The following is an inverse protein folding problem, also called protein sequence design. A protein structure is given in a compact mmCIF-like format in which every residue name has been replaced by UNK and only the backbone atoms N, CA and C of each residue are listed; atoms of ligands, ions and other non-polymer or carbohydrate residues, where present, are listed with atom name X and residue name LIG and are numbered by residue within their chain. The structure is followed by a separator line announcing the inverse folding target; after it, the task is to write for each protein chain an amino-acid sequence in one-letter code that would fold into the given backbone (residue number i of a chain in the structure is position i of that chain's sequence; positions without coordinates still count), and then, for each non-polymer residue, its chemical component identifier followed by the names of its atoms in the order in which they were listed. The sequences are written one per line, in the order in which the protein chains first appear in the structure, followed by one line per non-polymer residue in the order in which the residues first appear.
data_IF_988091625466
#
_entry.id   IF_988091625466
#
_cell.length_a   1.000
_cell.length_b   1.000
_cell.length_c   1.000
_cell.angle_alpha   90.00
_cell.angle_beta   90.00
_cell.angle_gamma   90.00
#
_symmetry.space_group_name_H-M   'P 1'
#
loop_
_entity.id
_entity.type
_entity.pdbx_description
1 polymer ?
#
# COMPACT_ATOMS: atom_id res chain seq x y z
N UNK A 1 2.80 28.01 15.32
CA UNK A 1 1.48 28.05 14.35
C UNK A 1 1.32 29.21 13.31
N UNK A 2 1.69 28.86 12.43
CA UNK A 2 2.28 29.83 11.39
C UNK A 2 1.70 29.42 10.25
N UNK A 3 1.18 30.59 9.27
CA UNK A 3 -0.44 31.07 8.55
C UNK A 3 0.14 30.13 7.04
N UNK A 4 -1.35 29.31 6.99
CA UNK A 4 -1.77 29.33 5.92
C UNK A 4 -2.33 30.10 5.19
N UNK A 5 -2.41 31.49 5.32
CA UNK A 5 -3.35 32.42 4.58
C UNK A 5 -2.75 32.76 3.36
N UNK A 6 -3.61 32.26 2.15
CA UNK A 6 -3.46 32.64 0.74
C UNK A 6 -2.88 31.56 -0.47
N UNK A 7 -3.89 30.95 -0.79
CA UNK A 7 -3.92 30.66 -2.31
C UNK A 7 -4.52 29.95 -2.85
N UNK A 8 -5.71 30.42 -3.37
CA UNK A 8 -6.94 29.46 -3.79
C UNK A 8 -5.94 28.67 -5.23
N UNK A 9 -6.21 27.31 -5.05
CA UNK A 9 -5.78 26.40 -5.94
C UNK A 9 -5.35 26.97 -7.40
N UNK A 10 -4.69 27.55 -7.73
CA UNK A 10 -4.29 27.89 -8.74
C UNK A 10 -4.50 26.97 -10.73
N UNK A 11 -5.00 27.25 -11.29
CA UNK A 11 -5.95 26.81 -12.70
C UNK A 11 -4.85 25.88 -12.75
N UNK A 12 -3.61 26.05 -13.02
CA UNK A 12 -2.42 25.01 -13.38
C UNK A 12 -2.01 23.52 -12.31
N UNK A 13 -2.85 24.24 -10.93
CA UNK A 13 -2.97 22.75 -9.96
C UNK A 13 -3.64 22.14 -10.22
N UNK A 14 -5.18 22.58 -10.95
CA UNK A 14 -6.31 21.62 -10.87
C UNK A 14 -6.04 20.62 -12.47
N UNK A 15 -5.31 21.40 -13.16
CA UNK A 15 -5.08 20.76 -14.44
C UNK A 15 -3.92 19.88 -14.50
N UNK A 16 -3.07 20.12 -13.39
CA UNK A 16 -2.24 18.71 -13.41
C UNK A 16 -2.69 17.45 -12.53
N UNK A 17 -3.77 18.13 -11.67
CA UNK A 17 -4.29 17.25 -10.94
C UNK A 17 -5.48 16.32 -11.65
N UNK A 18 -5.93 17.03 -12.20
CA UNK A 18 -7.25 16.70 -13.48
C UNK A 18 -6.24 15.60 -14.66
N UNK A 19 -4.96 15.85 -15.08
CA UNK A 19 -4.10 15.29 -16.40
C UNK A 19 -3.78 14.25 -15.62
N UNK A 20 -3.15 14.28 -14.09
CA UNK A 20 -2.99 12.60 -13.32
C UNK A 20 -4.34 11.73 -13.01
N UNK A 21 -4.76 12.00 -12.26
CA UNK A 21 -6.19 11.47 -12.28
C UNK A 21 -6.51 10.60 -14.13
N UNK A 22 -6.58 11.51 -14.87
CA UNK A 22 -6.91 10.84 -16.61
C UNK A 22 -5.83 9.86 -16.78
N UNK A 23 -4.27 10.13 -16.48
CA UNK A 23 -3.58 9.68 -16.69
C UNK A 23 -3.55 8.27 -16.48
N UNK A 24 -3.95 8.00 -14.79
CA UNK A 24 -3.82 6.51 -14.00
C UNK A 24 -5.16 5.76 -14.51
N UNK A 25 -6.34 6.71 -14.61
CA UNK A 25 -7.68 5.78 -15.33
C UNK A 25 -7.55 5.43 -16.32
N UNK A 26 -6.58 6.47 -17.75
CA UNK A 26 -6.34 5.90 -18.42
C UNK A 26 -5.03 4.30 -19.17
N UNK A 27 -4.09 4.85 -18.00
CA UNK A 27 -3.39 2.96 -18.01
C UNK A 27 -4.17 2.34 -17.49
N UNK A 28 -4.94 2.47 -15.93
CA UNK A 28 -5.24 1.47 -15.41
C UNK A 28 -6.44 0.69 -16.24
N UNK A 29 -7.64 1.04 -16.96
CA UNK A 29 -8.18 0.64 -18.21
C UNK A 29 -7.48 0.50 -18.94
N UNK A 30 -6.65 0.91 -20.12
CA UNK A 30 -5.73 0.08 -20.71
C UNK A 30 -5.33 -1.33 -20.44
N UNK A 31 -4.47 -1.01 -19.32
CA UNK A 31 -4.09 -2.26 -18.75
C UNK A 31 -4.87 -3.54 -18.29
N UNK A 32 -6.45 -2.71 -18.19
CA UNK A 32 -7.15 -4.00 -17.72
C UNK A 32 -7.59 -4.53 -18.77
N UNK A 33 -8.02 -3.49 -20.23
CA UNK A 33 -8.11 -3.88 -21.37
C UNK A 33 -7.31 -4.78 -22.27
N UNK A 34 -6.06 -4.40 -22.12
CA UNK A 34 -4.74 -5.48 -22.68
C UNK A 34 -5.11 -6.96 -22.18
N UNK A 35 -5.09 -6.75 -20.85
CA UNK A 35 -4.74 -8.52 -20.33
C UNK A 35 -6.20 -8.93 -19.88
N UNK A 36 -7.39 -9.05 -20.81
CA UNK A 36 -8.27 -9.79 -21.01
C UNK A 36 -8.47 -11.10 -21.50
N UNK A 37 -7.04 -11.81 -21.85
CA UNK A 37 -6.43 -13.41 -22.58
C UNK A 37 -5.73 -14.20 -20.99
N UNK A 38 -7.10 -14.90 -20.77
CA UNK A 38 -6.13 -15.72 -19.43
C UNK A 38 -5.70 -15.49 -18.29
N UNK A 39 -6.52 -15.79 -17.34
CA UNK A 39 -6.37 -16.06 -15.85
C UNK A 39 -4.83 -16.19 -15.34
N UNK A 40 -4.31 -17.26 -16.43
CA UNK A 40 -3.29 -17.90 -16.17
C UNK A 40 -1.84 -17.12 -16.41
N UNK A 41 -2.09 -16.13 -17.64
CA UNK A 41 -0.82 -14.87 -17.81
C UNK A 41 -0.99 -13.95 -16.77
N UNK A 42 -1.67 -13.05 -16.02
CA UNK A 42 -1.98 -12.77 -14.81
C UNK A 42 -1.09 -12.79 -13.49
N UNK A 43 -2.07 -13.91 -13.05
CA UNK A 43 -1.42 -14.72 -12.43
C UNK A 43 0.08 -15.24 -12.30
N UNK A 44 0.16 -16.04 -13.47
CA UNK A 44 1.37 -16.63 -14.04
C UNK A 44 2.64 -15.58 -14.27
N UNK A 45 2.55 -14.59 -14.48
CA UNK A 45 3.52 -12.81 -14.77
C UNK A 45 4.75 -14.56 -15.63
N UNK A 46 4.79 -15.22 -16.05
CA UNK A 46 5.50 -16.28 -16.03
C UNK A 46 6.69 -16.72 -15.84
N UNK A 47 7.12 -17.52 -14.67
CA UNK A 47 8.11 -18.35 -13.59
C UNK A 47 9.17 -17.14 -14.16
N UNK A 48 9.48 -15.80 -14.54
CA UNK A 48 10.48 -15.35 -15.07
C UNK A 48 10.02 -14.02 -15.10
N UNK A 49 9.80 -13.23 -14.22
CA UNK A 49 9.53 -11.80 -13.65
C UNK A 49 10.68 -11.58 -12.92
N UNK A 50 11.53 -10.49 -13.34
CA UNK A 50 12.54 -10.13 -12.82
C UNK A 50 12.61 -10.03 -11.71
N UNK A 51 13.58 -9.84 -10.94
CA UNK A 51 13.21 -9.13 -9.74
C UNK A 51 13.12 -7.90 -9.55
N UNK A 52 13.63 -7.01 -10.42
CA UNK A 52 13.22 -5.21 -10.29
C UNK A 52 11.50 -4.87 -9.93
N UNK A 53 10.77 -5.70 -10.88
CA UNK A 53 9.22 -5.57 -10.83
C UNK A 53 8.49 -6.02 -10.02
N UNK A 54 9.27 -7.07 -9.69
CA UNK A 54 8.58 -7.88 -8.28
C UNK A 54 8.97 -6.92 -6.88
N UNK A 55 9.88 -6.69 -6.96
CA UNK A 55 10.55 -5.54 -5.63
C UNK A 55 9.57 -4.12 -5.62
N UNK A 56 9.57 -3.63 -6.85
CA UNK A 56 8.70 -2.41 -7.62
C UNK A 56 7.26 -2.84 -6.62
N UNK A 57 6.55 -3.70 -7.15
CA UNK A 57 5.21 -4.40 -6.72
C UNK A 57 5.04 -4.22 -4.94
N UNK A 58 6.04 -4.97 -4.75
CA UNK A 58 6.38 -5.19 -2.56
C UNK A 58 6.43 -3.89 -2.10
N UNK A 59 7.07 -2.86 -2.47
CA UNK A 59 7.64 -1.54 -2.18
C UNK A 59 6.19 -0.78 -2.44
N UNK A 60 5.68 -0.59 -3.30
CA UNK A 60 4.42 0.05 -3.72
C UNK A 60 3.23 -0.59 -2.88
N UNK A 61 3.29 -1.97 -2.84
CA UNK A 61 2.01 -2.84 -1.63
C UNK A 61 2.65 -2.03 -0.16
N UNK A 62 3.62 -1.71 0.19
CA UNK A 62 3.92 -1.41 1.58
C UNK A 62 3.98 0.26 1.97
N UNK A 63 3.82 0.99 0.67
CA UNK A 63 4.40 2.31 1.00
C UNK A 63 2.85 3.09 0.50
N UNK A 64 1.68 3.17 1.46
CA UNK A 64 0.61 4.00 1.55
C UNK A 64 0.11 5.50 1.95
N UNK A 65 -0.66 6.19 1.45
CA UNK A 65 -0.90 7.33 2.07
C UNK A 65 -0.72 7.69 3.29
N UNK A 66 -0.96 6.86 4.22
CA UNK A 66 -0.78 7.18 5.64
C UNK A 66 0.48 6.92 5.67
N UNK A 67 1.43 6.18 5.19
CA UNK A 67 2.84 6.39 5.58
C UNK A 67 3.75 7.66 5.12
N UNK A 68 2.88 8.33 4.05
CA UNK A 68 3.82 9.53 4.16
C UNK A 68 3.16 10.54 5.60
N UNK A 69 2.13 10.47 5.60
CA UNK A 69 1.66 11.79 6.17
C UNK A 69 2.34 11.18 7.74
N UNK A 70 1.95 9.87 7.96
CA UNK A 70 2.01 8.98 9.45
C UNK A 70 3.77 9.41 10.04
N UNK A 71 4.94 9.51 8.87
CA UNK A 71 6.07 9.87 8.54
C UNK A 71 6.66 10.96 8.90
N UNK A 72 6.10 11.92 8.29
CA UNK A 72 5.75 13.29 8.11
C UNK A 72 5.38 13.76 9.32
N UNK A 73 4.55 13.38 10.15
CA UNK A 73 3.88 13.80 11.64
C UNK A 73 5.33 14.09 12.00
N UNK A 74 5.27 12.14 12.76
CA UNK A 74 6.31 11.68 13.71
C UNK A 74 7.90 12.29 13.12
N UNK A 75 8.15 12.69 11.96
CA UNK A 75 8.99 13.53 11.95
C UNK A 75 9.42 15.12 12.45
N UNK A 76 8.04 15.62 12.28
CA UNK A 76 8.09 16.66 12.47
C UNK A 76 7.93 16.95 14.03
N UNK A 77 7.36 15.79 14.62
CA UNK A 77 7.45 15.85 16.35
C UNK A 77 8.62 15.46 16.42
N UNK A 78 9.46 13.99 16.46
CA UNK A 78 10.24 13.27 16.55
C UNK A 78 11.49 13.83 16.12
N UNK A 79 11.93 14.89 15.07
CA UNK A 79 13.23 14.46 14.55
C UNK A 79 13.47 13.09 13.09
N UNK A 80 14.77 13.32 13.07
CA UNK A 80 15.29 12.55 11.85
C UNK A 80 15.58 10.85 12.52
N UNK A 81 15.42 11.02 14.00
CA UNK A 81 15.10 9.54 14.79
C UNK A 81 14.10 8.70 13.69
N UNK A 82 12.56 9.04 13.55
CA UNK A 82 12.04 8.79 12.77
C UNK A 82 13.00 7.29 11.55
N UNK A 83 13.76 8.42 10.55
CA UNK A 83 14.78 7.43 9.48
C UNK A 83 15.67 6.99 10.02
N UNK A 84 15.46 6.09 11.33
CA UNK A 84 16.30 5.23 11.65
C UNK A 84 15.43 3.94 11.93
N UNK A 85 14.34 4.23 12.32
CA UNK A 85 13.18 2.80 12.50
C UNK A 85 12.92 2.64 10.47
N UNK A 86 12.79 3.65 9.92
CA UNK A 86 12.81 2.94 8.44
C UNK A 86 14.00 2.35 7.87
N UNK A 87 15.32 2.46 8.47
CA UNK A 87 16.59 1.68 7.71
C UNK A 87 16.65 0.54 8.69
N UNK A 88 16.35 0.89 9.65
CA UNK A 88 16.28 -0.92 10.50
C UNK A 88 15.18 -1.65 9.97
N UNK A 89 14.09 -1.29 9.51
CA UNK A 89 13.06 -1.97 8.71
C UNK A 89 13.48 -2.97 7.97
N UNK A 90 13.83 -2.23 6.42
CA UNK A 90 14.98 -2.56 5.80
C UNK A 90 15.61 -3.59 5.94
N UNK A 91 16.76 -3.53 7.39
CA UNK A 91 17.88 -4.37 7.07
C UNK A 91 16.97 -5.60 8.10
N UNK A 92 16.08 -5.52 8.46
CA UNK A 92 15.44 -6.67 9.06
C UNK A 92 13.88 -7.15 7.84
N UNK A 93 13.64 -6.77 6.72
CA UNK A 93 13.08 -7.23 5.43
C UNK A 93 14.22 -7.92 4.99
N UNK A 94 15.17 -7.61 5.13
CA UNK A 94 16.28 -8.53 4.12
C UNK A 94 16.50 -10.32 4.38
N UNK A 95 16.72 -10.06 6.21
CA UNK A 95 17.20 -11.24 6.46
C UNK A 95 16.05 -11.62 6.84
N UNK A 96 14.62 -11.51 7.06
CA UNK A 96 13.40 -12.31 7.18
C UNK A 96 12.62 -12.47 5.50
N UNK A 97 13.23 -12.02 4.49
CA UNK A 97 13.29 -12.44 3.20
C UNK A 97 13.99 -13.41 2.86
N UNK A 98 15.52 -13.40 3.30
CA UNK A 98 16.16 -14.80 2.85
C UNK A 98 15.78 -16.14 3.76
N UNK A 99 15.45 -15.71 4.96
CA UNK A 99 14.69 -17.16 6.07
C UNK A 99 13.29 -17.39 5.58
N UNK A 100 12.49 -16.79 5.20
CA UNK A 100 10.88 -16.97 4.58
C UNK A 100 10.94 -17.76 3.43
N UNK A 101 11.99 -16.97 2.69
CA UNK A 101 10.98 -16.72 1.30
C UNK A 101 11.44 -18.60 0.68
N UNK A 102 12.49 -18.98 1.38
CA UNK A 102 12.93 -20.47 0.98
C UNK A 102 11.82 -21.51 1.07
N UNK A 103 11.18 -21.13 3.11
CA UNK A 103 10.64 -22.11 3.41
C UNK A 103 9.12 -22.00 2.60
N UNK A 104 8.57 -20.57 2.04
CA UNK A 104 7.04 -20.44 1.81
C UNK A 104 7.37 -20.74 -0.36
N UNK A 105 8.66 -21.27 -0.59
CA UNK A 105 8.75 -22.05 -2.17
C UNK A 105 8.43 -23.42 -2.10
N UNK A 106 9.14 -23.78 -0.77
CA UNK A 106 8.76 -25.22 -0.34
C UNK A 106 7.42 -25.95 -0.02
N UNK A 107 6.73 -25.10 1.22
CA UNK A 107 5.38 -25.14 1.06
C UNK A 107 4.27 -25.00 0.68
N UNK A 108 4.54 -24.55 -0.95
CA UNK A 108 3.57 -24.33 -2.05
C UNK A 108 2.44 -22.94 -1.38
N UNK A 109 2.61 -22.62 -0.82
CA UNK A 109 1.87 -22.06 -0.33
C UNK A 109 1.74 -20.66 -0.78
N UNK A 110 0.38 -19.77 -0.77
CA UNK A 110 0.27 -18.28 -1.70
C UNK A 110 -0.44 -17.41 -0.78
N UNK A 111 -0.42 -17.73 0.54
CA UNK A 111 -1.30 -16.61 1.65
C UNK A 111 -0.96 -17.14 2.69
N UNK A 112 -0.58 -16.49 3.61
CA UNK A 112 -0.24 -16.18 5.02
C UNK A 112 -1.27 -16.91 5.91
N UNK A 113 -2.53 -16.87 5.80
CA UNK A 113 -4.08 -17.90 6.48
C UNK A 113 -3.27 -19.23 5.91
N UNK A 114 -2.71 -19.67 4.75
CA UNK A 114 -2.78 -21.23 4.10
C UNK A 114 -1.54 -21.89 4.83
N UNK A 115 -0.67 -21.20 4.90
CA UNK A 115 0.79 -21.68 5.88
C UNK A 115 0.11 -22.27 7.19
N UNK A 116 -0.14 -21.29 7.82
CA UNK A 116 -1.29 -21.56 9.17
C UNK A 116 -1.78 -22.61 9.48
N UNK A 117 -2.82 -22.93 8.12
CA UNK A 117 -3.47 -23.67 8.14
C UNK A 117 -2.65 -25.54 7.89
N UNK A 118 -1.46 -25.18 7.10
CA UNK A 118 -1.21 -26.82 6.56
C UNK A 118 0.01 -26.68 7.93
N UNK A 119 0.57 -25.80 8.80
CA UNK A 119 1.22 -26.00 10.01
C UNK A 119 0.43 -26.65 11.17
N UNK A 120 -0.69 -25.92 11.55
CA UNK A 120 -1.73 -26.42 12.85
C UNK A 120 -2.82 -27.23 12.30
N UNK A 121 -3.18 -27.85 11.22
CA UNK A 121 -4.03 -28.64 10.61
C UNK A 121 -5.61 -28.22 10.86
N UNK A 122 -5.88 -27.51 11.22
CA UNK A 122 -7.65 -27.03 10.93
C UNK A 122 -8.08 -25.71 9.72
N UNK A 123 -9.07 -26.51 9.08
CA UNK A 123 -9.80 -25.76 8.05
C UNK A 123 -10.87 -24.49 8.98
N UNK A 124 -10.99 -24.35 9.81
CA UNK A 124 -12.05 -23.70 10.91
C UNK A 124 -10.98 -22.47 11.44
N UNK A 125 -9.72 -22.62 12.06
CA UNK A 125 -9.00 -21.51 12.26
C UNK A 125 -8.21 -21.04 10.88
N UNK A 126 -8.29 -21.32 9.49
CA UNK A 126 -7.85 -20.57 8.49
C UNK A 126 -9.03 -19.53 8.19
N UNK A 127 -10.35 -20.21 7.77
CA UNK A 127 -11.48 -19.45 8.15
C UNK A 127 -11.61 -18.24 9.04
N UNK A 128 -11.05 -18.62 10.38
CA UNK A 128 -11.51 -17.22 11.54
C UNK A 128 -10.19 -16.77 11.00
N UNK A 129 -8.69 -16.83 11.07
CA UNK A 129 -7.56 -15.79 10.57
C UNK A 129 -8.01 -15.05 9.45
N UNK A 130 -8.67 -15.81 8.62
CA UNK A 130 -8.67 -15.16 7.36
C UNK A 130 -9.69 -14.17 7.68
N UNK A 131 -10.94 -14.14 7.82
CA UNK A 131 -12.05 -13.40 8.34
C UNK A 131 -10.98 -12.64 9.19
N UNK A 132 -11.19 -12.83 10.38
CA UNK A 132 -10.19 -11.63 11.01
C UNK A 132 -9.07 -10.71 10.21
N UNK A 133 -8.32 -11.34 9.88
CA UNK A 133 -7.30 -10.03 9.14
C UNK A 133 -7.78 -9.77 8.09
N UNK A 134 -8.77 -9.93 6.91
CA UNK A 134 -9.56 -9.35 6.11
C UNK A 134 -10.55 -8.26 6.81
N UNK A 135 -10.89 -8.15 8.12
CA UNK A 135 -11.67 -7.33 9.35
C UNK A 135 -10.28 -6.61 9.42
N UNK A 136 -9.25 -6.54 9.73
CA UNK A 136 -8.31 -5.85 10.74
C UNK A 136 -7.61 -5.00 9.32
N UNK A 137 -7.59 -5.76 8.31
CA UNK A 137 -7.21 -4.96 7.07
C UNK A 137 -8.28 -3.90 6.33
N UNK A 138 -9.45 -4.27 6.74
CA UNK A 138 -10.36 -3.29 6.37
C UNK A 138 -10.78 -2.32 7.15
N UNK A 139 -10.78 -2.45 8.49
CA UNK A 139 -10.66 -1.50 9.49
C UNK A 139 -9.39 -0.67 10.21
N UNK A 140 -8.38 -1.06 9.78
CA UNK A 140 -6.72 -0.13 10.08
C UNK A 140 -6.50 0.04 9.01
N UNK A 141 -6.20 -0.19 7.85
CA UNK A 141 -5.37 -0.10 6.36
C UNK A 141 -6.39 0.76 6.00
N UNK A 142 -7.38 0.60 5.54
CA UNK A 142 -8.13 1.23 4.77
C UNK A 142 -9.06 2.72 5.35
N UNK A 143 -9.28 2.57 6.62
CA UNK A 143 -9.14 3.51 7.20
C UNK A 143 -8.27 5.17 7.68
N UNK A 144 -6.86 4.31 7.77
CA UNK A 144 -5.72 4.94 7.78
C UNK A 144 -5.51 5.76 6.78
N UNK A 145 -5.52 4.48 5.17
CA UNK A 145 -5.56 5.78 4.25
C UNK A 145 -6.14 6.55 3.93
N UNK A 146 -7.51 6.39 4.28
CA UNK A 146 -8.89 7.20 3.70
C UNK A 146 -8.62 8.32 4.58
N UNK A 147 -8.16 8.58 5.97
CA UNK A 147 -7.93 9.66 6.82
C UNK A 147 -7.15 10.31 6.39
N UNK A 148 -5.88 10.15 6.22
CA UNK A 148 -4.53 10.71 5.30
C UNK A 148 -5.34 11.22 4.30
N UNK A 149 -5.68 10.53 3.31
CA UNK A 149 -5.92 10.85 2.42
C UNK A 149 -6.87 12.79 2.20
N UNK A 150 -7.64 12.13 3.64
CA UNK A 150 -8.80 13.61 3.70
C UNK A 150 -8.40 14.54 4.91
N UNK A 151 -6.87 14.60 5.79
CA UNK A 151 -6.29 15.92 5.80
C UNK A 151 -5.15 16.07 4.60
N UNK A 152 -5.19 15.49 3.62
CA UNK A 152 -4.57 15.68 2.81
C UNK A 152 -5.81 16.97 1.83
N UNK A 153 -6.61 16.49 0.99
CA UNK A 153 -7.82 17.32 0.69
C UNK A 153 -8.27 18.38 1.31
N UNK A 154 -8.27 18.28 2.78
CA UNK A 154 -8.54 19.44 3.64
C UNK A 154 -7.46 20.53 3.44
N UNK A 155 -5.74 20.49 3.93
CA UNK A 155 -4.89 20.97 3.67
C UNK A 155 -4.60 21.53 2.06
N UNK A 156 -4.80 21.19 1.25
CA UNK A 156 -4.95 21.66 0.07
C UNK A 156 -5.93 22.13 -0.55
N UNK A 157 -7.28 21.98 -0.35
CA UNK A 157 -8.12 22.46 -0.82
C UNK A 157 -8.67 23.42 0.66
N UNK A 158 -8.22 23.76 1.10
CA UNK A 158 -9.26 24.57 2.49
C UNK A 158 -10.11 24.24 2.71
N UNK A 159 -11.11 23.38 2.22
CA UNK A 159 -12.03 23.00 2.43
C UNK A 159 -12.92 22.37 3.70
N UNK A 160 -13.45 22.71 4.62
CA UNK A 160 -14.56 22.29 6.16
C UNK A 160 -14.76 20.63 5.71
N UNK A 161 -13.81 19.89 5.78
CA UNK A 161 -13.99 18.51 5.81
C UNK A 161 -15.46 18.37 6.98
N UNK A 162 -15.62 19.30 7.40
CA UNK A 162 -17.37 19.49 8.23
C UNK A 162 -18.76 20.14 8.20
N UNK A 163 -18.34 20.83 6.76
CA UNK A 163 -19.43 21.45 6.20
C UNK A 163 -20.65 20.15 5.28
N UNK A 164 -20.85 19.34 5.94
CA UNK A 164 -22.25 18.89 6.18
C UNK A 164 -22.15 17.09 6.83
#
# INVERSE_FOLDING_TARGET
MVAIIGTALHWSDILVLLLYFLLILGFGVWSSCKNRGSVGGYFLAGRSMHFIPVGASLFASNIGSGHFIGLAGSGASSGIAVAGYEIGAVHWLMVLGWLFVPIYMKAEVFTMPQYIKMRYGGERIRVYLTCLALMLSIFTKISVDLYSGAIFLQQALNWNLYAS
#
